data_IF_200763214042
#
_entry.id   IF_200763214042
#
_cell.length_a   1.000
_cell.length_b   1.000
_cell.length_c   1.000
_cell.angle_alpha   90.00
_cell.angle_beta   90.00
_cell.angle_gamma   90.00
#
_symmetry.space_group_name_H-M   'P 1'
#
loop_
_entity.id
_entity.type
_entity.pdbx_description
1 polymer ?
#
# COMPACT_ATOMS: atom_id res chain seq x y z
N UNK A 1 -31.61 14.30 -48.22
CA UNK A 1 -30.99 14.13 -47.29
C UNK A 1 -31.18 12.46 -46.89
N UNK A 2 -30.06 11.60 -47.08
CA UNK A 2 -29.95 10.22 -46.42
C UNK A 2 -28.00 10.03 -47.18
N UNK A 3 -27.57 9.98 -46.45
CA UNK A 3 -26.09 9.48 -46.12
C UNK A 3 -25.75 7.85 -45.79
N UNK A 4 -25.86 7.27 -47.29
CA UNK A 4 -24.01 6.11 -47.29
C UNK A 4 -23.92 5.39 -45.92
N UNK A 5 -24.17 4.53 -46.43
CA UNK A 5 -23.56 3.37 -46.25
C UNK A 5 -22.76 2.67 -45.50
N UNK A 6 -22.80 1.44 -44.92
CA UNK A 6 -22.83 0.82 -43.65
C UNK A 6 -21.46 -0.06 -44.55
N UNK A 7 -20.02 0.19 -43.75
CA UNK A 7 -18.92 -0.52 -44.44
C UNK A 7 -18.47 -1.11 -42.70
N UNK A 8 -18.78 -2.76 -42.96
CA UNK A 8 -17.98 -3.39 -41.94
C UNK A 8 -16.70 -3.56 -42.06
N UNK A 9 -15.62 -4.20 -41.28
CA UNK A 9 -14.42 -4.40 -41.91
C UNK A 9 -14.23 -4.66 -40.44
N UNK A 10 -14.09 -6.20 -39.98
CA UNK A 10 -13.07 -7.08 -39.89
C UNK A 10 -12.15 -7.15 -38.12
N UNK A 11 -12.57 -8.51 -37.97
CA UNK A 11 -11.70 -8.57 -37.24
C UNK A 11 -10.17 -9.41 -37.06
N UNK A 12 -9.08 -9.51 -36.46
CA UNK A 12 -8.06 -10.45 -36.13
C UNK A 12 -7.56 -10.63 -34.91
N UNK A 13 -7.82 -11.15 -33.51
CA UNK A 13 -7.25 -12.77 -33.77
C UNK A 13 -5.50 -12.87 -33.08
N UNK A 14 -5.53 -13.21 -31.29
CA UNK A 14 -4.90 -13.69 -30.51
C UNK A 14 -3.53 -13.80 -30.94
N UNK A 15 -2.82 -13.47 -29.91
CA UNK A 15 -2.16 -14.32 -29.38
C UNK A 15 -1.30 -14.29 -27.83
N UNK A 16 -1.78 -15.29 -26.62
CA UNK A 16 -1.11 -16.49 -26.31
C UNK A 16 0.08 -16.07 -25.16
N UNK A 17 0.22 -16.21 -24.20
CA UNK A 17 1.19 -16.57 -22.93
C UNK A 17 2.25 -16.19 -22.80
N UNK A 18 2.51 -15.75 -21.57
CA UNK A 18 3.55 -15.44 -20.51
C UNK A 18 3.25 -16.13 -19.43
N UNK A 19 3.27 -17.60 -19.42
CA UNK A 19 3.32 -18.40 -17.67
C UNK A 19 4.47 -18.43 -17.45
N UNK A 20 5.44 -18.47 -16.30
CA UNK A 20 6.49 -19.09 -15.60
C UNK A 20 6.14 -18.70 -14.20
N UNK A 21 5.23 -19.59 -13.82
CA UNK A 21 5.72 -20.27 -11.94
C UNK A 21 6.45 -19.06 -10.83
N UNK A 22 6.32 -19.23 -10.32
CA UNK A 22 6.73 -18.27 -8.73
C UNK A 22 5.77 -18.71 -7.70
N UNK A 23 5.27 -20.03 -7.44
CA UNK A 23 4.52 -20.53 -6.58
C UNK A 23 5.76 -20.61 -5.55
N UNK A 24 5.92 -19.83 -4.70
CA UNK A 24 6.28 -19.09 -3.16
C UNK A 24 6.34 -17.81 -3.07
N UNK A 25 5.74 -17.77 -2.38
CA UNK A 25 5.53 -16.79 -1.11
C UNK A 25 6.11 -15.19 -1.17
N UNK A 26 5.62 -14.99 -2.63
CA UNK A 26 6.18 -13.31 -3.30
C UNK A 26 5.21 -12.50 -2.91
N UNK A 27 5.73 -11.52 -1.38
CA UNK A 27 5.32 -10.42 -1.40
C UNK A 27 5.30 -9.52 -2.70
N UNK A 28 4.28 -8.98 -3.01
CA UNK A 28 4.65 -8.25 -4.33
C UNK A 28 5.36 -7.33 -3.86
N UNK A 29 6.13 -7.11 -4.80
CA UNK A 29 7.50 -5.53 -4.92
C UNK A 29 6.34 -4.38 -4.60
N UNK A 30 6.28 -3.73 -3.82
CA UNK A 30 5.66 -2.50 -3.45
C UNK A 30 5.42 -2.13 -4.45
N UNK A 31 3.94 -1.20 -4.83
CA UNK A 31 4.41 0.03 -5.57
C UNK A 31 5.37 1.09 -5.52
N UNK A 32 5.73 1.76 -6.85
CA UNK A 32 6.19 2.85 -6.82
C UNK A 32 6.40 3.91 -6.04
N UNK A 33 6.79 4.08 -4.95
CA UNK A 33 6.51 5.36 -3.93
C UNK A 33 5.91 4.97 -2.42
N UNK A 34 5.94 3.54 -2.33
CA UNK A 34 5.41 3.39 -1.51
C UNK A 34 6.96 3.27 0.11
N UNK A 35 6.35 3.21 0.64
CA UNK A 35 7.43 3.64 2.33
C UNK A 35 6.94 2.64 3.06
N UNK A 36 8.14 1.78 3.61
CA UNK A 36 8.20 0.57 4.33
C UNK A 36 8.38 0.75 6.07
N UNK A 37 6.71 1.33 6.68
CA UNK A 37 6.96 1.70 8.12
C UNK A 37 6.67 -0.14 9.12
N UNK A 38 8.36 0.34 9.43
CA UNK A 38 8.38 -0.96 10.79
C UNK A 38 7.60 -0.55 12.22
N UNK A 39 7.02 -1.66 12.73
CA UNK A 39 6.54 -1.67 13.60
C UNK A 39 6.81 -0.75 14.67
N UNK A 40 6.11 0.76 15.23
CA UNK A 40 7.14 1.04 16.20
C UNK A 40 8.00 2.21 16.16
N UNK A 41 8.81 1.74 14.99
CA UNK A 41 9.49 2.81 14.23
C UNK A 41 9.01 4.03 13.31
N UNK A 42 9.30 5.21 14.13
CA UNK A 42 9.18 6.32 13.44
C UNK A 42 10.24 6.47 11.91
N UNK A 43 9.50 6.89 10.88
CA UNK A 43 9.65 6.99 9.13
C UNK A 43 9.17 8.28 9.04
N UNK A 44 10.15 8.98 8.17
CA UNK A 44 9.75 10.23 7.50
C UNK A 44 9.33 10.09 6.24
N UNK A 45 8.34 10.80 5.67
CA UNK A 45 8.25 10.96 4.45
C UNK A 45 7.10 11.70 4.02
N UNK A 46 7.77 12.63 3.02
CA UNK A 46 7.52 13.72 2.52
C UNK A 46 7.78 14.77 3.72
N UNK A 47 8.35 14.60 4.87
CA UNK A 47 8.47 15.66 5.97
C UNK A 47 7.59 15.44 6.96
N UNK A 48 6.38 14.45 6.99
CA UNK A 48 5.48 13.95 8.40
C UNK A 48 5.99 12.92 8.64
N UNK A 49 6.01 12.91 9.89
CA UNK A 49 6.56 11.42 10.88
C UNK A 49 5.57 10.32 10.66
N UNK A 50 5.35 9.23 10.26
CA UNK A 50 5.00 8.18 10.23
C UNK A 50 5.29 7.40 11.19
N UNK A 51 4.42 6.29 12.29
CA UNK A 51 4.53 5.75 12.48
C UNK A 51 3.55 4.82 12.75
N UNK A 52 3.43 2.86 12.24
CA UNK A 52 2.84 2.51 12.48
C UNK A 52 2.91 1.42 13.57
N UNK A 53 1.66 1.26 14.03
CA UNK A 53 1.21 -0.04 14.96
C UNK A 53 0.45 -0.58 15.08
N UNK A 54 0.10 -1.60 16.18
CA UNK A 54 -0.67 -2.63 15.82
C UNK A 54 -0.50 -3.48 14.59
N UNK A 55 0.54 -4.40 14.12
CA UNK A 55 0.88 -4.14 12.66
C UNK A 55 0.52 -5.92 12.91
N UNK A 56 -1.39 -6.36 12.59
CA UNK A 56 -1.89 -7.35 12.42
C UNK A 56 -2.63 -7.58 11.40
N UNK A 57 -2.95 -9.03 10.81
CA UNK A 57 -3.50 -9.11 9.89
C UNK A 57 -3.36 -8.51 8.92
N UNK A 58 -4.35 -7.52 8.01
CA UNK A 58 -4.36 -6.71 7.40
C UNK A 58 -4.37 -4.98 7.85
N UNK A 59 -4.10 -4.75 8.51
CA UNK A 59 -4.51 -3.48 9.41
C UNK A 59 -3.15 -2.81 10.42
N UNK A 60 -3.37 -1.56 10.10
CA UNK A 60 -2.49 -0.68 11.20
C UNK A 60 -3.28 0.27 11.88
N UNK A 61 -2.97 0.81 12.97
CA UNK A 61 -2.97 2.28 13.24
C UNK A 61 -1.88 3.07 12.39
N UNK A 62 -2.21 3.94 11.90
CA UNK A 62 -1.09 5.19 11.28
C UNK A 62 -1.18 6.13 12.45
N UNK A 63 -0.04 6.28 12.84
CA UNK A 63 -0.23 8.17 13.69
C UNK A 63 0.54 8.88 12.57
N UNK A 64 0.70 10.15 12.57
CA UNK A 64 1.30 10.92 11.69
C UNK A 64 1.50 12.36 12.71
N UNK A 65 2.43 12.66 12.41
CA UNK A 65 3.55 13.84 13.27
C UNK A 65 4.17 14.79 12.07
N UNK A 66 3.77 16.31 11.91
CA UNK A 66 4.38 17.30 11.16
C UNK A 66 5.53 17.72 12.19
N UNK A 67 5.77 18.02 13.22
CA UNK A 67 5.66 18.58 14.00
C UNK A 67 4.99 19.64 14.55
N UNK A 68 3.92 20.11 14.14
CA UNK A 68 2.66 21.84 14.23
C UNK A 68 1.90 20.62 15.02
N UNK A 69 1.54 21.53 16.22
CA UNK A 69 0.24 20.67 17.08
C UNK A 69 0.44 19.57 17.54
N UNK A 70 -1.20 18.67 17.39
CA UNK A 70 -1.28 17.28 18.18
C UNK A 70 -1.06 16.32 16.79
N UNK A 71 -0.78 15.47 16.71
CA UNK A 71 -0.25 13.53 16.37
C UNK A 71 -1.52 13.50 15.78
N UNK A 72 -1.72 13.03 14.41
CA UNK A 72 -2.92 12.32 14.04
C UNK A 72 -3.16 11.09 13.89
N UNK A 73 -4.33 10.12 14.31
CA UNK A 73 -4.24 8.52 13.96
C UNK A 73 -5.41 8.19 13.34
N UNK A 74 -5.37 6.94 12.34
CA UNK A 74 -6.12 6.26 12.39
C UNK A 74 -6.20 4.85 11.80
N UNK A 75 -7.10 3.83 12.30
CA UNK A 75 -7.04 2.55 11.61
C UNK A 75 -6.65 2.39 10.13
N UNK A 76 -6.29 1.88 9.48
CA UNK A 76 -6.35 1.57 8.03
C UNK A 76 -6.23 -0.01 8.02
N UNK A 77 -7.18 -0.67 6.79
CA UNK A 77 -6.67 -2.08 6.49
C UNK A 77 -6.78 -1.53 5.01
N UNK A 78 -5.68 -3.24 4.55
CA UNK A 78 -5.11 -3.14 3.06
C UNK A 78 -6.18 -2.51 1.94
N UNK A 79 -5.80 -1.88 1.15
CA UNK A 79 -6.68 -0.75 0.29
C UNK A 79 -7.49 -0.41 0.90
N UNK A 80 -7.14 0.41 2.13
CA UNK A 80 -8.23 1.97 2.52
C UNK A 80 -7.07 2.75 2.76
N UNK A 81 -8.21 4.14 2.47
CA UNK A 81 -6.65 5.41 3.10
C UNK A 81 -7.31 6.30 4.14
N UNK A 82 -6.59 6.64 4.67
CA UNK A 82 -6.85 7.78 5.43
C UNK A 82 -5.72 9.19 5.43
N UNK A 83 -6.43 10.24 5.86
CA UNK A 83 -5.96 11.29 5.28
C UNK A 83 -5.57 11.96 6.90
N UNK A 84 -4.23 12.23 7.12
CA UNK A 84 -3.98 12.80 8.32
C UNK A 84 -3.02 13.90 8.11
N UNK A 85 -2.87 14.73 8.84
CA UNK A 85 -2.12 15.90 8.34
C UNK A 85 -1.88 16.78 7.11
N UNK A 86 -3.18 16.58 6.73
CA UNK A 86 -3.58 17.21 5.24
C UNK A 86 -3.23 16.29 4.41
N UNK A 87 -2.65 15.09 4.15
CA UNK A 87 -2.07 14.28 3.50
C UNK A 87 -3.02 12.88 3.71
N UNK A 88 -2.97 11.44 1.94
CA UNK A 88 -3.51 11.00 1.96
C UNK A 88 -2.91 9.80 1.89
N UNK A 89 -2.84 8.86 2.53
CA UNK A 89 -2.03 6.92 2.86
C UNK A 89 -3.08 5.96 2.69
N UNK A 90 -2.54 5.27 1.46
CA UNK A 90 -2.86 4.10 0.95
C UNK A 90 -2.39 2.83 1.81
N UNK A 91 -2.70 2.06 2.81
CA UNK A 91 -2.29 1.08 3.29
C UNK A 91 -2.23 -0.33 2.49
N UNK A 92 -0.81 -0.58 1.51
CA UNK A 92 -0.85 -1.07 0.30
C UNK A 92 -0.82 -2.50 0.87
N UNK A 93 -0.20 -3.00 2.09
CA UNK A 93 0.19 -4.43 2.38
C UNK A 93 0.74 -4.48 3.97
N UNK A 94 0.41 -5.23 4.82
CA UNK A 94 0.92 -5.72 6.27
C UNK A 94 1.79 -6.96 5.77
N UNK A 95 2.95 -7.14 6.57
CA UNK A 95 3.49 -8.28 6.93
C UNK A 95 4.16 -7.99 8.72
N UNK A 96 3.47 -9.22 8.73
CA UNK A 96 3.27 -9.90 10.27
C UNK A 96 4.55 -10.67 10.43
N UNK A 97 5.43 -10.38 11.09
CA UNK A 97 6.75 -11.12 11.68
C UNK A 97 6.05 -11.88 13.01
N UNK A 98 5.75 -13.13 12.67
CA UNK A 98 5.29 -14.00 13.33
C UNK A 98 6.24 -14.92 14.69
N UNK A 99 7.23 -14.75 13.96
CA UNK A 99 8.48 -15.47 14.88
C UNK A 99 8.79 -14.78 15.86
N UNK A 100 7.76 -15.38 17.00
CA UNK A 100 8.05 -14.40 18.75
C UNK A 100 9.16 -14.94 19.08
N UNK A 101 9.74 -14.20 19.28
CA UNK A 101 10.89 -14.28 20.91
C UNK A 101 11.51 -13.69 21.39
N UNK A 102 11.78 -12.21 20.63
CA UNK A 102 12.46 -10.94 21.62
C UNK A 102 11.35 -9.76 21.76
N UNK A 103 11.01 -9.26 23.02
CA UNK A 103 10.40 -8.10 23.56
C UNK A 103 11.51 -6.30 23.04
N UNK A 104 10.78 -6.03 22.32
CA UNK A 104 11.01 -4.60 21.64
C UNK A 104 11.37 -4.74 20.07
N UNK A 105 10.76 -5.75 19.36
CA UNK A 105 10.82 -5.32 17.86
C UNK A 105 10.38 -6.71 17.14
N UNK A 106 8.68 -6.50 17.21
CA UNK A 106 8.05 -7.05 16.01
C UNK A 106 9.25 -6.95 14.39
N UNK A 107 9.56 -8.15 13.80
CA UNK A 107 9.99 -8.08 12.62
C UNK A 107 8.86 -7.15 11.29
N UNK A 108 7.69 -7.22 12.47
CA UNK A 108 6.36 -6.64 11.45
C UNK A 108 6.44 -5.35 10.76
N UNK A 109 5.97 -4.92 9.65
CA UNK A 109 6.07 -4.20 8.80
C UNK A 109 4.68 -3.30 7.54
N UNK A 110 4.26 -2.19 7.71
CA UNK A 110 3.47 -2.35 6.42
C UNK A 110 4.02 -1.39 5.11
N UNK A 111 3.42 -1.33 4.49
CA UNK A 111 3.61 -0.46 3.01
C UNK A 111 2.42 0.51 2.63
N UNK A 112 3.43 2.06 3.02
CA UNK A 112 1.82 2.98 3.12
C UNK A 112 2.31 3.60 1.47
N UNK A 113 1.48 3.80 1.24
CA UNK A 113 1.93 4.50 -0.29
C UNK A 113 0.73 6.13 -0.11
N UNK A 114 1.90 7.48 -0.30
CA UNK A 114 1.07 8.49 -0.52
C UNK A 114 0.54 8.76 -1.84
N UNK A 115 -1.06 9.13 -1.92
CA UNK A 115 -1.46 9.14 -2.61
C UNK A 115 -2.24 10.63 -3.71
N UNK A 116 -1.35 11.45 -2.78
CA UNK A 116 -1.39 12.94 -3.66
C UNK A 116 -0.57 13.67 -3.81
#
# INVERSE_FOLDING_TARGET
MSLHRRLASVAVLLAVVGGLSACGDQASEPPEGAARLRENVPTTVDGVVLVAANVWDDSIVLTADDGEGAAEDAGIAVGERATLKGRTYELVSVHEDTSSSAPGGSGSYAWVLPVE
#
